data_IF_862992710532
#
_entry.id   IF_862992710532
#
_cell.length_a   1.000
_cell.length_b   1.000
_cell.length_c   1.000
_cell.angle_alpha   90.00
_cell.angle_beta   90.00
_cell.angle_gamma   90.00
#
_symmetry.space_group_name_H-M   'P 1'
#
loop_
_entity.id
_entity.type
_entity.pdbx_description
1 polymer ?
#
# COMPACT_ATOMS: atom_id res chain seq x y z
N UNK A 1 9.77 73.57 1.19
CA UNK A 1 9.27 72.35 1.76
C UNK A 1 9.26 71.32 0.71
N UNK A 2 9.76 69.98 1.08
CA UNK A 2 9.94 68.99 0.77
C UNK A 2 9.10 68.01 1.19
N UNK A 3 7.83 67.81 0.46
CA UNK A 3 7.03 66.25 0.73
C UNK A 3 8.36 64.72 0.08
N UNK A 4 8.46 64.40 1.25
CA UNK A 4 8.96 63.25 0.88
C UNK A 4 8.02 62.08 0.92
N UNK A 5 7.90 61.83 -0.14
CA UNK A 5 6.29 59.99 -0.54
C UNK A 5 7.23 59.28 0.41
N UNK A 6 7.14 58.24 0.99
CA UNK A 6 7.12 57.15 1.74
C UNK A 6 6.31 56.26 0.79
N UNK A 7 6.90 55.17 -0.14
CA UNK A 7 6.36 53.95 -0.32
C UNK A 7 6.78 53.13 0.29
N UNK A 8 5.61 52.65 1.19
CA UNK A 8 5.81 51.45 1.83
C UNK A 8 5.27 50.31 0.35
N UNK A 9 6.31 49.35 0.72
CA UNK A 9 6.40 47.86 -0.26
C UNK A 9 5.81 46.96 0.61
N UNK A 10 4.30 46.57 0.23
CA UNK A 10 4.22 45.93 0.82
C UNK A 10 4.00 44.45 0.31
N UNK A 11 4.96 43.77 0.80
CA UNK A 11 5.25 42.64 0.37
C UNK A 11 4.16 41.31 0.96
N UNK A 12 3.56 41.39 0.21
CA UNK A 12 2.92 40.38 0.09
C UNK A 12 3.08 38.59 0.49
N UNK A 13 3.15 38.03 1.55
CA UNK A 13 3.70 36.63 1.74
C UNK A 13 2.38 36.03 1.01
N UNK A 14 2.38 34.96 -0.10
CA UNK A 14 1.78 34.53 -0.50
C UNK A 14 1.95 32.81 0.14
N UNK A 15 1.15 32.50 1.65
CA UNK A 15 0.98 31.68 1.59
C UNK A 15 0.19 30.38 1.57
N UNK A 16 1.29 29.41 0.38
CA UNK A 16 0.40 28.56 -0.10
C UNK A 16 -0.09 27.79 0.82
N UNK A 17 -1.18 27.61 0.94
CA UNK A 17 -1.84 26.33 1.50
C UNK A 17 -2.12 25.62 1.05
N UNK A 18 -1.03 24.63 0.85
CA UNK A 18 -1.05 23.56 0.30
C UNK A 18 -2.34 22.39 0.63
N UNK A 19 -2.71 22.37 -0.44
CA UNK A 19 -4.32 21.39 0.09
C UNK A 19 -4.04 19.77 0.51
N UNK A 20 -3.44 19.38 1.69
CA UNK A 20 -3.28 18.36 2.25
C UNK A 20 -4.95 17.81 2.03
N UNK A 21 -4.76 16.96 0.95
CA UNK A 21 -5.65 16.28 -0.01
C UNK A 21 -5.65 14.78 1.00
N UNK A 22 -6.58 15.00 1.64
CA UNK A 22 -7.24 13.86 3.18
C UNK A 22 -6.76 12.78 3.07
N UNK A 23 -6.12 12.26 3.16
CA UNK A 23 -5.39 10.74 3.87
C UNK A 23 -5.03 9.64 3.59
N UNK A 24 -5.38 9.02 2.08
CA UNK A 24 -4.82 8.59 1.17
C UNK A 24 -3.48 8.54 0.70
N UNK A 25 -2.49 7.43 1.39
CA UNK A 25 -1.18 7.46 0.65
C UNK A 25 -0.95 6.54 -0.53
N UNK A 26 0.43 6.37 -1.05
CA UNK A 26 0.83 5.45 -1.56
C UNK A 26 1.50 4.71 -0.89
N UNK A 27 1.79 3.09 -1.51
CA UNK A 27 2.46 2.57 -0.79
C UNK A 27 3.40 1.58 -1.92
N UNK A 28 4.73 1.18 -1.83
CA UNK A 28 4.88 0.39 -2.71
C UNK A 28 6.26 -0.36 -1.93
N UNK A 29 6.81 -1.50 -3.01
CA UNK A 29 8.27 -2.27 -2.83
C UNK A 29 7.90 -4.08 -2.80
N UNK A 30 8.64 -4.21 -2.00
CA UNK A 30 8.94 -6.12 -2.47
C UNK A 30 8.16 -6.94 -2.11
N UNK A 31 8.31 -8.09 -1.72
CA UNK A 31 7.55 -9.17 -0.96
C UNK A 31 8.47 -10.60 -1.09
N UNK A 32 9.23 -10.92 -0.77
CA UNK A 32 10.36 -12.27 -0.69
C UNK A 32 9.53 -13.74 0.36
N UNK A 33 9.59 -14.65 -0.11
CA UNK A 33 9.14 -15.60 1.02
C UNK A 33 10.52 -16.48 0.94
N UNK A 34 10.90 -17.12 1.80
CA UNK A 34 11.97 -18.27 1.80
C UNK A 34 13.48 -17.57 0.90
N UNK A 35 13.41 -16.17 0.79
CA UNK A 35 14.28 -15.59 0.07
C UNK A 35 14.31 -15.21 -1.80
N UNK A 36 12.96 -15.55 -1.85
CA UNK A 36 12.23 -15.56 -3.34
C UNK A 36 11.25 -14.93 -3.56
N UNK A 37 11.54 -14.00 -4.88
CA UNK A 37 10.40 -13.09 -4.66
C UNK A 37 8.81 -14.14 -5.08
N UNK A 38 8.20 -13.16 -4.17
CA UNK A 38 6.93 -13.96 -4.12
C UNK A 38 5.71 -13.68 -5.65
N UNK A 39 5.94 -14.60 -6.18
CA UNK A 39 4.91 -14.42 -7.96
C UNK A 39 3.89 -14.03 -7.95
N UNK A 40 3.26 -14.23 -7.67
CA UNK A 40 1.89 -13.76 -7.27
C UNK A 40 1.26 -13.78 -6.24
N UNK A 41 0.04 -13.40 -5.72
CA UNK A 41 0.11 -12.66 -4.33
C UNK A 41 -1.05 -11.41 -4.31
N UNK A 42 -1.07 -11.41 -2.63
CA UNK A 42 -1.69 -9.83 -2.54
C UNK A 42 -1.28 -9.53 -1.01
N UNK A 43 -0.95 -8.29 -0.70
CA UNK A 43 -0.94 -7.18 0.35
C UNK A 43 -2.28 -6.76 1.10
N UNK A 44 -1.99 -6.86 2.07
CA UNK A 44 -3.45 -6.20 2.79
C UNK A 44 -2.89 -5.31 3.86
N UNK A 45 -3.52 -4.31 4.00
CA UNK A 45 -3.00 -3.15 5.38
C UNK A 45 -4.67 -3.11 6.06
N UNK A 46 -4.07 -3.29 7.14
CA UNK A 46 -5.74 -3.30 8.05
C UNK A 46 -5.29 -2.61 9.08
N UNK A 47 -6.09 -0.73 9.44
CA UNK A 47 -5.67 -0.38 10.17
C UNK A 47 -5.86 -0.98 11.87
N UNK A 48 -4.96 -1.10 12.52
CA UNK A 48 -5.08 -1.28 13.89
C UNK A 48 -5.91 -0.37 14.87
N UNK A 49 -5.99 1.15 14.33
CA UNK A 49 -6.97 2.19 15.09
C UNK A 49 -8.45 1.85 14.89
N UNK A 50 -8.94 2.81 15.80
CA UNK A 50 -10.83 2.71 15.46
C UNK A 50 -11.12 3.25 14.03
N UNK A 51 -9.94 3.82 13.34
CA UNK A 51 -10.39 4.12 11.99
C UNK A 51 -9.73 4.19 11.06
N UNK A 52 -9.97 4.07 9.86
CA UNK A 52 -9.32 3.47 8.81
C UNK A 52 -10.21 2.65 8.10
N UNK A 53 -9.79 2.42 6.78
CA UNK A 53 -10.74 1.46 5.84
C UNK A 53 -9.30 0.11 5.61
N UNK A 54 -9.58 -1.12 5.39
CA UNK A 54 -8.65 -1.53 4.91
C UNK A 54 -8.70 -1.59 3.67
N UNK A 55 -7.24 -1.21 2.93
CA UNK A 55 -6.83 -1.62 1.57
C UNK A 55 -5.92 -2.79 1.80
N UNK A 56 -5.45 -2.94 -0.10
CA UNK A 56 -4.79 -3.58 -0.37
C UNK A 56 -4.03 -3.94 -1.95
N UNK A 57 -3.17 -4.44 -2.43
CA UNK A 57 -2.93 -4.89 -3.45
C UNK A 57 -2.48 -5.64 -4.28
N UNK A 58 -2.17 -6.34 -5.30
CA UNK A 58 -1.46 -7.11 -6.18
C UNK A 58 -0.31 -7.26 -5.61
N UNK A 59 0.09 -8.40 -5.84
CA UNK A 59 1.94 -9.39 -5.87
C UNK A 59 2.11 -9.54 -6.64
N UNK A 60 2.90 -8.82 -7.82
CA UNK A 60 3.05 -9.62 -8.97
C UNK A 60 4.75 -9.79 -9.33
N UNK A 61 5.95 -10.46 -9.28
CA UNK A 61 7.24 -10.67 -9.06
C UNK A 61 7.92 -10.73 -8.12
N UNK A 62 7.33 -10.09 -6.71
CA UNK A 62 7.88 -10.04 -5.65
C UNK A 62 7.62 -8.63 -5.92
N UNK A 63 6.91 -7.69 -6.24
CA UNK A 63 6.93 -6.22 -6.43
C UNK A 63 5.24 -6.29 -6.31
N UNK A 64 4.78 -4.85 -5.37
CA UNK A 64 3.71 -4.36 -5.44
C UNK A 64 3.39 -2.95 -5.48
N UNK A 65 2.57 -2.24 -5.74
CA UNK A 65 2.05 -0.85 -5.58
C UNK A 65 1.17 -0.11 -5.24
N UNK A 66 0.60 0.64 -4.64
CA UNK A 66 -1.09 0.91 -4.13
C UNK A 66 -0.45 2.34 -4.43
N UNK A 67 -1.38 2.81 -5.44
CA UNK A 67 -1.38 4.58 -5.64
C UNK A 67 -2.14 5.13 -4.56
N UNK A 68 -1.87 6.77 -4.05
CA UNK A 68 -2.34 7.44 -3.27
C UNK A 68 -4.24 7.45 -3.33
N UNK A 69 -4.87 7.53 -4.01
CA UNK A 69 -6.12 7.07 -3.64
C UNK A 69 -6.77 6.11 -3.96
N UNK A 70 -5.77 4.81 -3.86
CA UNK A 70 -6.32 3.44 -2.84
C UNK A 70 -5.61 3.31 -2.11
N UNK A 71 -4.62 3.11 -1.29
CA UNK A 71 -3.37 3.08 -0.49
C UNK A 71 -4.41 3.55 1.05
N UNK A 72 -3.25 2.86 1.98
CA UNK A 72 -3.62 3.31 3.19
C UNK A 72 -3.53 4.53 3.63
N UNK A 73 -4.68 4.45 4.87
CA UNK A 73 -4.58 6.08 5.35
C UNK A 73 -2.96 6.64 6.52
N UNK A 74 -2.46 7.36 6.81
CA UNK A 74 -1.53 6.93 8.01
C UNK A 74 -2.00 6.63 9.23
N UNK A 75 -0.79 6.25 9.70
CA UNK A 75 -1.13 5.52 11.23
C UNK A 75 -0.63 4.10 10.72
N UNK A 76 -0.80 3.34 12.12
CA UNK A 76 -0.13 2.06 12.69
C UNK A 76 -1.21 0.84 11.27
N UNK A 77 -0.54 0.05 10.95
CA UNK A 77 -1.11 -1.02 10.33
C UNK A 77 -0.83 -2.52 10.75
N UNK A 78 -2.19 -3.85 10.79
CA UNK A 78 -1.47 -4.77 10.46
C UNK A 78 -1.49 -5.20 8.71
N UNK A 79 -0.29 -6.36 8.61
CA UNK A 79 -0.10 -6.34 7.31
C UNK A 79 -0.46 -7.51 7.12
N UNK A 80 -1.40 -8.34 6.59
CA UNK A 80 -1.67 -9.28 5.59
C UNK A 80 -1.04 -9.94 4.09
N UNK A 81 -0.24 -10.96 4.09
CA UNK A 81 0.56 -11.39 2.71
C UNK A 81 -0.24 -12.71 2.80
N UNK A 82 -0.54 -12.83 1.12
CA UNK A 82 -1.11 -14.04 0.71
C UNK A 82 -0.02 -14.48 -0.97
N UNK A 83 -0.13 -15.61 -0.45
CA UNK A 83 0.10 -16.14 -2.17
C UNK A 83 -0.38 -17.08 -2.77
N UNK A 84 -0.87 -16.58 -3.66
CA UNK A 84 -1.57 -17.24 -4.77
C UNK A 84 -0.88 -18.56 -5.95
N UNK A 85 -0.84 -19.56 -5.09
CA UNK A 85 0.18 -20.53 -5.52
C UNK A 85 -1.10 -21.47 -6.52
N UNK A 86 -0.17 -21.59 -7.81
CA UNK A 86 -0.84 -22.72 -8.96
C UNK A 86 -0.92 -24.46 -8.04
N UNK A 87 -1.83 -25.20 -8.94
CA UNK A 87 -1.95 -26.23 -8.31
C UNK A 87 -1.46 -27.19 -9.45
N UNK A 88 -1.79 -26.61 -10.46
CA UNK A 88 -1.28 -27.22 -11.41
C UNK A 88 -2.73 -27.64 -12.55
N UNK A 89 -3.50 -27.84 -11.61
CA UNK A 89 -5.13 -28.18 -12.18
C UNK A 89 -5.44 -26.98 -13.06
N UNK A 90 -6.35 -27.23 -13.73
CA UNK A 90 -7.28 -26.16 -14.37
C UNK A 90 -8.84 -26.76 -14.44
N UNK A 91 -9.69 -25.26 -14.20
CA UNK A 91 -11.02 -25.99 -14.04
C UNK A 91 -11.62 -25.14 -15.96
N UNK A 92 -12.61 -25.68 -16.01
CA UNK A 92 -13.81 -24.93 -17.09
C UNK A 92 -14.71 -24.53 -16.65
N UNK A 93 -15.29 -23.16 -17.01
CA UNK A 93 -16.66 -22.63 -15.90
C UNK A 93 -17.86 -23.03 -17.52
N UNK A 94 -18.90 -22.80 -17.11
CA UNK A 94 -19.66 -22.87 -17.74
C UNK A 94 -19.83 -22.25 -19.24
N UNK A 95 -18.96 -21.02 -19.03
CA UNK A 95 -18.85 -20.08 -20.47
C UNK A 95 -17.63 -20.89 -21.18
N UNK A 96 -16.89 -21.51 -20.70
CA UNK A 96 -15.98 -22.03 -21.74
C UNK A 96 -14.52 -21.79 -21.20
N UNK A 97 -14.43 -20.48 -20.59
CA UNK A 97 -13.28 -19.88 -19.91
C UNK A 97 -12.38 -21.09 -19.12
N UNK A 98 -11.33 -21.12 -19.23
CA UNK A 98 -9.96 -21.89 -18.54
C UNK A 98 -9.52 -20.69 -17.14
N UNK A 99 -9.55 -21.83 -16.18
CA UNK A 99 -8.93 -21.16 -14.93
C UNK A 99 -7.89 -22.06 -14.58
N UNK A 100 -7.02 -21.55 -13.77
CA UNK A 100 -6.28 -22.34 -12.81
C UNK A 100 -6.61 -22.46 -11.51
N UNK A 101 -6.33 -23.49 -11.49
CA UNK A 101 -7.02 -23.96 -9.99
C UNK A 101 -5.80 -23.38 -9.00
N UNK A 102 -5.83 -22.49 -7.85
CA UNK A 102 -5.12 -21.74 -7.02
C UNK A 102 -5.29 -22.36 -5.72
N UNK A 103 -4.13 -22.09 -4.58
CA UNK A 103 -4.66 -22.68 -3.41
C UNK A 103 -3.41 -21.59 -2.56
N UNK A 104 -3.89 -20.77 -1.24
CA UNK A 104 -2.91 -20.53 -0.42
C UNK A 104 -1.65 -21.20 -0.05
N UNK A 105 -0.24 -20.08 -1.05
CA UNK A 105 0.62 -21.07 -0.61
C UNK A 105 1.74 -20.31 0.87
N UNK A 106 1.37 -19.79 1.64
CA UNK A 106 1.40 -19.53 2.73
C UNK A 106 1.32 -19.88 4.32
N UNK A 107 1.69 -19.67 4.92
CA UNK A 107 1.31 -19.94 6.34
C UNK A 107 0.45 -19.24 6.89
N UNK A 108 -0.08 -19.41 8.15
CA UNK A 108 -1.41 -18.76 8.42
C UNK A 108 -0.64 -17.78 9.16
N UNK A 109 0.58 -17.87 9.80
CA UNK A 109 1.44 -16.44 10.32
C UNK A 109 1.60 -15.20 9.41
N UNK A 110 1.33 -15.43 8.03
CA UNK A 110 1.70 -14.22 7.47
C UNK A 110 -0.18 -13.62 6.68
N UNK A 111 -1.19 -14.24 7.40
CA UNK A 111 -2.21 -13.81 6.64
C UNK A 111 -2.93 -14.00 8.10
N UNK A 112 -4.39 -14.63 8.09
CA UNK A 112 -4.98 -14.86 9.41
C UNK A 112 -3.96 -14.03 10.65
N UNK A 113 -2.88 -14.96 10.64
CA UNK A 113 -2.61 -14.63 11.91
C UNK A 113 -1.24 -14.01 11.91
N UNK A 114 -1.35 -12.92 11.16
CA UNK A 114 -0.13 -12.24 10.99
C UNK A 114 0.30 -10.83 12.31
N UNK A 115 1.05 -10.95 12.51
CA UNK A 115 1.93 -10.30 13.20
C UNK A 115 2.69 -9.02 12.82
N UNK A 116 2.86 -8.95 11.45
CA UNK A 116 3.81 -8.00 10.37
C UNK A 116 2.82 -6.49 10.57
N UNK A 117 3.77 -5.76 11.10
CA UNK A 117 3.04 -4.25 11.25
C UNK A 117 3.67 -3.40 10.16
N UNK A 118 3.11 -2.13 9.80
CA UNK A 118 3.81 -1.00 9.43
C UNK A 118 2.96 0.18 9.65
N UNK A 119 4.08 1.41 9.76
CA UNK A 119 3.56 2.69 10.78
C UNK A 119 3.16 3.36 8.57
N UNK A 120 1.96 3.59 8.71
CA UNK A 120 2.15 4.66 7.31
C UNK A 120 2.16 5.94 7.43
N UNK A 121 2.97 6.46 6.61
CA UNK A 121 3.11 8.44 6.69
C UNK A 121 2.68 8.62 5.62
N UNK A 122 2.30 10.23 5.44
CA UNK A 122 2.41 11.25 4.72
C UNK A 122 2.94 10.63 3.28
N UNK A 123 2.21 10.52 2.08
CA UNK A 123 3.14 10.52 1.15
C UNK A 123 3.35 8.99 0.39
N UNK A 124 4.38 8.96 -0.24
CA UNK A 124 4.69 7.85 -0.88
C UNK A 124 5.61 6.85 -0.12
N UNK A 125 5.11 5.60 0.64
CA UNK A 125 5.94 4.52 1.53
C UNK A 125 6.54 3.23 0.66
N UNK A 126 7.62 3.44 1.20
CA UNK A 126 8.36 1.89 0.46
C UNK A 126 8.64 1.29 1.65
N UNK A 127 7.84 -0.09 1.41
CA UNK A 127 7.57 -0.80 2.94
C UNK A 127 8.09 -2.46 1.87
N UNK A 128 9.26 -2.97 2.47
CA UNK A 128 9.67 -4.40 2.08
C UNK A 128 9.38 -5.19 2.78
N UNK A 129 9.06 -6.44 2.62
CA UNK A 129 8.78 -8.02 3.50
C UNK A 129 9.22 -8.81 3.06
N UNK A 130 9.96 -9.34 4.06
CA UNK A 130 10.97 -10.81 3.89
C UNK A 130 10.46 -11.85 4.92
N UNK A 131 9.43 -12.48 4.74
CA UNK A 131 8.69 -13.49 4.90
C UNK A 131 9.47 -14.65 5.21
N UNK A 132 9.63 -15.40 6.44
CA UNK A 132 10.35 -16.92 6.21
C UNK A 132 9.44 -17.76 6.54
N UNK A 133 9.78 -18.75 6.71
CA UNK A 133 9.11 -20.53 6.38
C UNK A 133 8.29 -20.28 7.67
#
# INVERSE_FOLDING_TARGET
MRCTRWTVLFLGTVALTGCESGGRTGVKGTVTYAGQPLAVGTITFVPTGEKGIKCGGRIENGQYQIEPPFGPMPGPHRVEIRWTKPTGKKYKNEFGEVFDVTREGLPDKHHKQSTLTATIHAGMNVLDFNLEK
#
